data_IF_064360102449
#
_entry.id   IF_064360102449
#
_cell.length_a   1.000
_cell.length_b   1.000
_cell.length_c   1.000
_cell.angle_alpha   90.00
_cell.angle_beta   90.00
_cell.angle_gamma   90.00
#
_symmetry.space_group_name_H-M   'P 1'
#
loop_
_entity.id
_entity.type
_entity.pdbx_description
1 polymer ?
#
# COMPACT_ATOMS: atom_id res chain seq x y z
N UNK A 1 13.57 -0.24 11.40
CA UNK A 1 14.35 -0.69 9.98
C UNK A 1 13.31 -0.53 9.16
N UNK A 2 14.21 0.94 8.26
CA UNK A 2 13.62 1.38 6.92
C UNK A 2 13.68 0.19 5.75
N UNK A 3 12.54 0.38 5.33
CA UNK A 3 12.31 -0.52 3.73
C UNK A 3 13.32 0.08 2.81
N UNK A 4 13.99 -0.39 1.99
CA UNK A 4 14.50 0.25 0.64
C UNK A 4 13.52 0.25 -0.24
N UNK A 5 13.96 1.75 -1.42
CA UNK A 5 13.05 1.73 -2.52
C UNK A 5 13.11 0.88 -3.34
N UNK A 6 13.97 -0.51 -3.47
CA UNK A 6 14.66 -1.66 -4.24
C UNK A 6 13.96 -2.67 -3.31
N UNK A 7 13.26 -2.51 -2.08
CA UNK A 7 12.63 -4.14 -1.43
C UNK A 7 11.42 -3.64 -2.15
N UNK A 8 10.44 -2.26 -2.32
CA UNK A 8 9.40 -2.31 -2.65
C UNK A 8 9.26 -2.61 -4.41
N UNK A 9 10.10 -2.47 -4.59
CA UNK A 9 10.03 -3.11 -6.38
C UNK A 9 10.13 -4.27 -6.33
N UNK A 10 10.61 -5.07 -5.19
CA UNK A 10 11.11 -6.48 -5.33
C UNK A 10 10.10 -7.06 -5.07
N UNK A 11 8.92 -6.72 -4.36
CA UNK A 11 7.67 -7.05 -4.14
C UNK A 11 6.19 -6.63 -5.05
N UNK A 12 6.70 -5.56 -5.62
CA UNK A 12 5.61 -5.50 -6.65
C UNK A 12 6.36 -6.43 -7.92
N UNK A 13 7.28 -6.74 -8.25
CA UNK A 13 7.39 -7.99 -9.37
C UNK A 13 7.65 -9.18 -9.26
N UNK A 14 7.45 -9.51 -7.73
CA UNK A 14 6.97 -10.86 -7.43
C UNK A 14 5.40 -10.77 -7.19
N UNK A 15 4.65 -9.93 -7.16
CA UNK A 15 2.97 -10.19 -7.30
C UNK A 15 2.98 -10.40 -8.63
N UNK A 16 3.58 -9.36 -9.79
CA UNK A 16 3.05 -9.58 -10.83
C UNK A 16 4.09 -10.72 -12.01
N UNK A 17 4.62 -11.73 -10.96
CA UNK A 17 5.03 -12.58 -11.62
C UNK A 17 3.93 -13.89 -11.75
N UNK A 18 2.84 -13.61 -10.15
CA UNK A 18 2.04 -14.75 -9.40
C UNK A 18 0.27 -14.26 -10.52
N UNK A 19 0.59 -13.00 -11.32
CA UNK A 19 -0.92 -12.75 -12.22
C UNK A 19 -0.61 -13.27 -13.25
N UNK A 20 -2.12 -13.22 -13.74
CA UNK A 20 -2.41 -13.74 -15.25
C UNK A 20 -1.63 -12.89 -15.99
N UNK A 21 -1.19 -13.63 -17.49
CA UNK A 21 -1.35 -12.42 -18.53
C UNK A 21 -1.86 -11.73 -19.28
N UNK A 22 -2.35 -10.31 -19.23
CA UNK A 22 -2.91 -9.26 -20.01
C UNK A 22 -4.43 -9.07 -18.50
N UNK A 23 -3.51 -8.84 -17.10
CA UNK A 23 -4.46 -8.88 -15.81
C UNK A 23 -3.58 -7.42 -15.40
N UNK A 24 -4.59 -6.48 -14.52
CA UNK A 24 -4.25 -5.34 -13.46
C UNK A 24 -4.84 -5.50 -12.28
N UNK A 25 -3.63 -5.32 -11.27
CA UNK A 25 -3.94 -4.99 -9.99
C UNK A 25 -4.15 -3.40 -9.54
N UNK A 26 -5.54 -3.32 -8.87
CA UNK A 26 -5.64 -1.93 -8.06
C UNK A 26 -5.86 -2.14 -6.79
N UNK A 27 -4.74 -1.58 -5.60
CA UNK A 27 -4.76 -1.31 -4.56
C UNK A 27 -4.71 0.10 -4.11
N UNK A 28 -6.38 0.33 -3.10
CA UNK A 28 -7.04 1.45 -3.00
C UNK A 28 -5.21 2.33 -1.85
N UNK A 29 -5.62 3.30 -1.54
CA UNK A 29 -5.10 3.48 0.20
C UNK A 29 -5.73 3.44 1.38
N UNK A 30 -5.50 3.48 2.49
CA UNK A 30 -6.41 3.67 3.77
C UNK A 30 -6.96 5.04 3.66
N UNK A 31 -8.31 5.02 3.78
CA UNK A 31 -9.55 6.38 4.21
C UNK A 31 -8.41 6.81 5.69
N UNK A 32 -8.92 8.21 5.31
CA UNK A 32 -8.83 9.12 7.21
C UNK A 32 -10.33 8.71 7.61
N UNK A 33 -10.36 8.68 9.08
CA UNK A 33 -10.72 7.74 10.29
C UNK A 33 -10.86 9.52 10.98
N UNK A 34 -12.87 9.61 11.13
CA UNK A 34 -13.17 10.87 11.93
C UNK A 34 -12.55 10.39 13.10
N UNK A 35 -12.34 11.28 14.30
CA UNK A 35 -12.48 10.88 15.42
C UNK A 35 -13.37 11.39 16.58
N UNK A 36 -13.76 12.95 16.73
CA UNK A 36 -14.43 13.68 16.54
C UNK A 36 -14.70 14.83 16.09
N UNK A 37 -16.11 14.97 15.70
CA UNK A 37 -16.18 16.40 14.90
C UNK A 37 -15.20 16.99 13.82
N UNK A 38 -14.69 17.40 13.60
CA UNK A 38 -13.50 18.35 12.92
C UNK A 38 -12.12 17.54 13.03
N UNK A 39 -12.10 16.63 13.82
CA UNK A 39 -10.84 15.95 14.42
C UNK A 39 -10.82 14.58 14.13
N UNK A 40 -9.66 14.07 13.34
CA UNK A 40 -9.31 12.70 12.83
C UNK A 40 -8.33 11.83 13.69
N UNK A 41 -8.15 10.53 13.51
CA UNK A 41 -7.07 9.85 13.86
C UNK A 41 -6.13 9.62 12.85
N UNK A 42 -5.03 10.04 13.75
CA UNK A 42 -3.75 9.93 12.99
C UNK A 42 -3.80 9.13 11.92
N UNK A 43 -3.30 9.42 10.79
CA UNK A 43 -3.60 8.76 9.11
C UNK A 43 -2.76 7.49 9.22
N UNK A 44 -2.84 5.79 9.43
CA UNK A 44 -2.18 4.87 9.12
C UNK A 44 -2.97 4.41 7.81
N UNK A 45 -2.09 3.66 6.71
CA UNK A 45 -2.08 3.31 5.75
C UNK A 45 -2.33 1.80 5.45
N UNK A 46 -2.96 1.31 4.51
CA UNK A 46 -3.13 0.28 4.33
C UNK A 46 -2.22 -0.89 4.33
N UNK A 47 -2.20 -1.91 5.33
CA UNK A 47 -0.84 -2.83 5.41
C UNK A 47 -0.05 -2.97 3.86
N UNK A 48 -1.41 -3.51 2.98
CA UNK A 48 -0.98 -4.43 1.88
C UNK A 48 -0.38 -2.85 0.70
N UNK A 49 -1.06 -2.55 0.82
CA UNK A 49 -0.81 -0.44 -0.06
C UNK A 49 0.33 -0.18 0.53
N UNK A 50 1.07 -0.21 2.06
CA UNK A 50 1.94 0.14 2.28
C UNK A 50 3.28 -0.96 2.09
N UNK A 51 3.12 -1.83 2.18
CA UNK A 51 3.89 -3.24 1.73
C UNK A 51 4.49 -3.54 0.50
N UNK A 52 3.51 -2.64 -0.81
CA UNK A 52 4.02 -2.94 -2.28
C UNK A 52 4.78 -1.30 -2.21
N UNK A 53 4.23 -0.47 -1.75
CA UNK A 53 4.51 1.24 -1.74
C UNK A 53 5.69 1.42 -1.18
N UNK A 54 5.69 1.24 0.19
CA UNK A 54 6.24 2.31 1.27
C UNK A 54 5.87 3.94 1.22
N UNK A 55 4.82 4.02 0.29
CA UNK A 55 3.64 5.32 0.58
C UNK A 55 2.59 5.34 1.52
#
# INVERSE_FOLDING_TARGET
MKISKAEYARRRKNLMSLMEPNSIAIVPSAKEQQRSRDTEYPFRQDSDFHYLSGF
#
